data_IF_053652042492
#
_entry.id   IF_053652042492
#
_cell.length_a   1.000
_cell.length_b   1.000
_cell.length_c   1.000
_cell.angle_alpha   90.00
_cell.angle_beta   90.00
_cell.angle_gamma   90.00
#
_symmetry.space_group_name_H-M   'P 1'
#
loop_
_entity.id
_entity.type
_entity.pdbx_description
1 polymer ?
#
# COMPACT_ATOMS: atom_id res chain seq x y z
N UNK A 1 -17.68 -19.80 11.94
CA UNK A 1 -17.04 -19.53 10.59
C UNK A 1 -18.02 -18.41 9.70
N UNK A 2 -17.68 -17.36 9.92
CA UNK A 2 -18.23 -16.03 9.22
C UNK A 2 -18.24 -16.23 7.29
N UNK A 3 -19.71 -16.28 7.17
CA UNK A 3 -19.96 -16.42 5.43
C UNK A 3 -19.23 -15.01 5.33
N UNK A 4 -18.50 -14.76 4.56
CA UNK A 4 -18.63 -13.32 4.05
C UNK A 4 -19.43 -13.68 2.62
N UNK A 5 -19.92 -12.65 2.69
CA UNK A 5 -20.68 -12.36 0.84
C UNK A 5 -19.58 -12.31 0.20
N UNK A 6 -19.83 -12.64 -1.59
CA UNK A 6 -19.05 -13.02 -2.17
C UNK A 6 -18.93 -11.45 -2.70
N UNK A 7 -17.55 -11.40 -3.06
CA UNK A 7 -16.97 -9.85 -3.58
C UNK A 7 -17.39 -10.15 -4.97
N UNK A 8 -18.08 -10.01 -5.76
CA UNK A 8 -18.39 -9.20 -7.21
C UNK A 8 -17.17 -7.90 -7.09
N UNK A 9 -16.22 -8.49 -8.33
CA UNK A 9 -15.10 -7.27 -9.06
C UNK A 9 -15.09 -7.17 -10.53
N UNK A 10 -15.03 -6.19 -10.69
CA UNK A 10 -14.74 -5.47 -12.56
C UNK A 10 -13.70 -5.84 -12.87
N UNK A 11 -12.35 -6.26 -12.21
CA UNK A 11 -10.87 -6.32 -12.32
C UNK A 11 -10.82 -7.64 -13.01
N UNK A 12 -9.89 -7.62 -14.19
CA UNK A 12 -9.23 -9.01 -14.27
C UNK A 12 -7.52 -8.81 -15.17
N UNK A 13 -7.13 -9.68 -15.04
CA UNK A 13 -5.72 -9.75 -15.70
C UNK A 13 -5.21 -9.23 -14.94
N UNK A 14 -4.01 -8.80 -15.97
CA UNK A 14 -2.88 -7.12 -15.39
C UNK A 14 -3.27 -6.13 -14.37
N UNK A 15 -4.70 -5.71 -14.97
CA UNK A 15 -5.49 -4.55 -13.65
C UNK A 15 -5.64 -5.14 -12.26
N UNK A 16 -6.49 -6.32 -12.76
CA UNK A 16 -6.61 -7.14 -11.26
C UNK A 16 -5.18 -7.04 -10.16
N UNK A 17 -3.80 -7.52 -10.78
CA UNK A 17 -2.46 -7.34 -10.19
C UNK A 17 -2.11 -5.98 -9.45
N UNK A 18 -3.00 -5.18 -10.60
CA UNK A 18 -2.16 -3.94 -9.95
C UNK A 18 -2.93 -2.96 -9.14
N UNK A 19 -4.40 -3.63 -8.82
CA UNK A 19 -5.32 -3.42 -7.47
C UNK A 19 -4.57 -3.76 -6.51
N UNK A 20 -4.09 -3.02 -5.32
CA UNK A 20 -3.24 -3.09 -4.42
C UNK A 20 -4.35 -3.87 -3.08
N UNK A 21 -5.42 -3.84 -3.23
CA UNK A 21 -6.59 -4.14 -2.35
C UNK A 21 -7.45 -5.54 -2.76
N UNK A 22 -6.92 -5.81 -4.00
CA UNK A 22 -8.03 -6.58 -4.45
C UNK A 22 -6.60 -7.72 -5.38
N UNK A 23 -5.43 -7.85 -4.91
CA UNK A 23 -3.93 -8.45 -5.29
C UNK A 23 -4.06 -9.33 -4.18
N UNK A 24 -3.94 -10.68 -4.37
CA UNK A 24 -3.52 -11.96 -3.88
C UNK A 24 -2.39 -12.61 -4.10
N UNK A 25 -1.66 -11.61 -4.66
CA UNK A 25 -0.60 -12.87 -5.27
C UNK A 25 -0.58 -13.84 -5.63
N UNK A 26 0.42 -14.75 -4.86
CA UNK A 26 0.56 -16.42 -5.15
C UNK A 26 -0.98 -17.17 -4.49
N UNK A 27 -1.17 -16.68 -3.99
CA UNK A 27 -2.97 -17.02 -3.43
C UNK A 27 -3.90 -17.00 -4.08
N UNK A 28 -3.88 -16.09 -5.49
CA UNK A 28 -4.98 -16.89 -6.16
C UNK A 28 -4.96 -18.16 -6.33
N UNK A 29 -6.42 -18.54 -6.05
CA UNK A 29 -6.58 -20.31 -6.32
C UNK A 29 -6.39 -21.21 -7.81
N UNK A 30 -6.54 -22.09 -8.37
CA UNK A 30 -6.33 -22.51 -9.64
C UNK A 30 -7.63 -21.92 -10.42
N UNK A 31 -8.52 -21.93 -9.74
CA UNK A 31 -9.83 -21.86 -10.23
C UNK A 31 -9.82 -20.00 -10.57
N UNK A 32 -9.22 -19.57 -9.03
CA UNK A 32 -9.43 -17.40 -9.93
C UNK A 32 -8.68 -17.35 -10.56
N UNK A 33 -7.65 -18.23 -10.73
CA UNK A 33 -6.35 -17.53 -12.09
C UNK A 33 -7.10 -17.72 -13.66
N UNK A 34 -7.87 -18.75 -13.27
CA UNK A 34 -8.75 -19.13 -14.65
C UNK A 34 -9.71 -18.31 -15.01
N UNK A 35 -10.90 -17.55 -13.88
CA UNK A 35 -11.97 -16.87 -13.67
C UNK A 35 -11.69 -15.25 -14.11
N UNK A 36 -10.68 -15.13 -13.54
CA UNK A 36 -10.13 -13.68 -13.50
C UNK A 36 -8.94 -13.50 -14.73
N UNK A 37 -8.53 -14.21 -15.73
CA UNK A 37 -7.50 -14.28 -16.54
C UNK A 37 -6.26 -14.45 -16.33
N UNK A 38 -5.97 -15.12 -14.95
CA UNK A 38 -4.43 -14.81 -14.10
C UNK A 38 -3.34 -15.88 -14.79
N UNK A 39 -4.32 -16.72 -15.80
CA UNK A 39 -2.93 -17.87 -15.87
C UNK A 39 -1.71 -17.22 -16.79
N UNK A 40 -0.68 -17.81 -16.45
CA UNK A 40 0.30 -17.19 -16.53
C UNK A 40 1.23 -15.99 -16.34
N UNK A 41 0.37 -15.24 -15.63
CA UNK A 41 0.85 -14.11 -14.97
C UNK A 41 1.39 -13.58 -13.92
N UNK A 42 0.70 -15.36 -13.05
CA UNK A 42 1.59 -15.69 -11.64
C UNK A 42 2.71 -17.08 -11.54
N UNK A 43 3.18 -17.17 -10.70
CA UNK A 43 4.20 -18.36 -10.97
C UNK A 43 3.33 -19.42 -10.36
N UNK A 44 3.19 -20.73 -10.81
CA UNK A 44 2.08 -21.87 -10.99
C UNK A 44 1.63 -22.46 -9.49
N UNK A 45 2.84 -21.86 -8.53
CA UNK A 45 2.75 -22.88 -7.17
C UNK A 45 1.36 -21.72 -6.40
N UNK A 46 1.17 -22.24 -5.72
CA UNK A 46 -0.01 -21.91 -4.94
C UNK A 46 0.62 -21.58 -3.19
N UNK A 47 0.29 -20.29 -3.18
CA UNK A 47 1.01 -20.42 -1.68
C UNK A 47 -0.27 -19.41 -0.85
N UNK A 48 -0.06 -20.07 0.25
CA UNK A 48 -1.33 -19.86 1.54
C UNK A 48 -0.85 -18.25 2.02
N UNK A 49 -1.56 -17.27 2.96
CA UNK A 49 -1.47 -16.08 3.32
C UNK A 49 0.06 -16.52 4.20
N UNK A 50 0.22 -17.01 4.81
CA UNK A 50 0.90 -17.45 6.14
C UNK A 50 1.96 -18.06 5.18
N UNK A 51 2.06 -19.00 4.09
CA UNK A 51 3.21 -18.90 3.37
C UNK A 51 4.17 -17.56 2.99
N UNK A 52 3.49 -16.27 2.33
CA UNK A 52 3.35 -15.37 1.91
C UNK A 52 4.05 -14.39 3.34
N UNK A 53 3.09 -14.71 4.17
CA UNK A 53 4.15 -13.83 5.35
C UNK A 53 5.46 -14.37 5.44
N UNK A 54 5.50 -15.34 6.10
CA UNK A 54 6.55 -15.85 6.49
C UNK A 54 7.46 -15.63 5.45
N UNK A 55 7.70 -15.70 3.67
CA UNK A 55 8.35 -15.07 3.06
C UNK A 55 8.35 -13.77 3.27
N UNK A 56 7.79 -12.54 3.19
CA UNK A 56 8.13 -11.41 3.14
C UNK A 56 9.00 -10.80 4.22
N UNK A 57 8.33 -11.64 5.55
CA UNK A 57 9.23 -11.59 7.83
C UNK A 57 10.61 -11.90 7.14
N UNK A 58 10.94 -13.10 6.28
CA UNK A 58 12.13 -12.96 6.06
C UNK A 58 13.00 -12.28 5.27
N UNK A 59 12.34 -11.93 4.41
CA UNK A 59 12.75 -10.92 3.21
C UNK A 59 12.79 -9.24 4.71
N UNK A 60 12.01 -8.81 5.35
CA UNK A 60 12.14 -7.70 6.00
C UNK A 60 12.66 -8.00 6.61
N UNK A 61 13.36 -8.74 7.36
CA UNK A 61 14.84 -9.24 8.35
C UNK A 61 15.80 -8.98 7.72
N UNK A 62 16.05 -9.16 6.41
CA UNK A 62 17.14 -9.17 5.96
C UNK A 62 18.16 -7.44 5.94
N UNK A 63 17.00 -6.39 6.10
CA UNK A 63 17.29 -5.18 6.20
C UNK A 63 18.22 -4.90 7.36
N UNK A 64 19.08 -3.91 7.57
CA UNK A 64 19.41 -3.62 9.11
C UNK A 64 18.92 -2.18 9.22
N UNK A 65 18.56 -1.10 8.65
CA UNK A 65 18.22 0.09 8.48
C UNK A 65 16.93 0.65 8.24
N UNK A 66 16.08 1.12 9.40
CA UNK A 66 14.69 1.15 9.90
C UNK A 66 13.91 1.70 8.65
N UNK A 67 14.95 2.85 7.89
CA UNK A 67 14.04 2.88 6.45
C UNK A 67 14.21 2.35 5.46
N UNK A 68 15.12 1.03 5.58
CA UNK A 68 15.12 0.09 4.34
C UNK A 68 13.93 -0.89 4.55
N UNK A 69 13.90 -0.89 5.56
CA UNK A 69 12.63 -1.62 6.32
C UNK A 69 11.06 -1.00 6.15
N UNK A 70 11.35 0.12 6.23
CA UNK A 70 10.38 0.97 5.69
C UNK A 70 9.61 1.08 4.40
N UNK A 71 10.72 1.22 3.59
CA UNK A 71 11.26 1.31 1.87
C UNK A 71 9.94 -0.14 1.44
N UNK A 72 10.42 -1.15 2.30
CA UNK A 72 10.31 -3.10 1.79
C UNK A 72 9.02 -2.79 2.26
N UNK A 73 7.87 -2.50 3.37
CA UNK A 73 6.74 -2.27 3.92
C UNK A 73 6.44 -1.67 3.14
N UNK A 74 6.28 -0.16 1.99
CA UNK A 74 5.59 0.27 1.71
C UNK A 74 5.35 -0.37 0.67
N UNK A 75 6.49 -0.60 -0.24
CA UNK A 75 6.27 -1.57 -1.39
C UNK A 75 5.71 -3.01 -1.37
N UNK A 76 5.43 -3.43 -0.51
CA UNK A 76 4.03 -4.49 -0.31
C UNK A 76 2.76 -3.89 -0.19
N UNK A 77 2.80 -2.61 0.42
CA UNK A 77 1.70 -2.17 1.12
C UNK A 77 0.75 -1.50 -0.45
N UNK A 78 1.75 -0.99 -1.04
CA UNK A 78 1.22 -0.63 -3.18
C UNK A 78 1.27 -1.89 -3.87
N UNK A 79 1.40 -2.69 -3.20
CA UNK A 79 1.20 -3.85 -4.51
C UNK A 79 0.71 -5.09 -3.87
N UNK A 80 0.25 -5.21 -2.49
CA UNK A 80 -0.73 -6.11 -1.86
C UNK A 80 -0.85 -5.57 -0.29
N UNK A 81 -2.44 -4.72 0.15
CA UNK A 81 -2.90 -4.16 1.36
C UNK A 81 -2.66 -5.44 1.62
N UNK A 82 -3.18 -6.24 2.01
CA UNK A 82 -3.99 -7.72 2.57
C UNK A 82 -2.63 -8.18 3.07
N UNK A 83 -1.75 -8.33 2.07
CA UNK A 83 -0.14 -9.03 2.41
C UNK A 83 0.31 -7.79 3.73
N UNK A 84 0.21 -6.72 3.57
CA UNK A 84 0.64 -6.03 4.38
C UNK A 84 0.27 -5.53 5.72
N UNK A 85 -1.34 -5.78 5.51
CA UNK A 85 -1.99 -5.53 6.67
C UNK A 85 -1.68 -6.86 7.99
N UNK A 86 -1.95 -7.79 6.99
CA UNK A 86 -1.48 -9.19 7.68
C UNK A 86 -0.29 -9.69 8.07
N UNK A 87 0.59 -8.94 8.10
CA UNK A 87 2.62 -8.76 8.10
C UNK A 87 2.08 -7.62 8.77
N UNK A 88 2.12 -6.63 9.03
CA UNK A 88 1.94 -5.92 10.48
C UNK A 88 1.51 -5.89 11.71
N UNK A 89 0.12 -6.38 11.44
CA UNK A 89 -0.88 -7.15 12.53
C UNK A 89 -0.03 -8.59 12.95
N UNK A 90 0.53 -9.17 12.38
CA UNK A 90 1.62 -10.41 13.36
C UNK A 90 2.90 -10.20 14.08
N UNK A 91 3.40 -8.73 13.55
CA UNK A 91 4.81 -8.62 14.42
C UNK A 91 4.56 -6.85 14.55
N UNK A 92 3.26 -6.90 14.98
CA UNK A 92 3.08 -5.50 15.75
C UNK A 92 3.86 -4.77 16.22
N UNK A 93 4.09 -5.08 17.18
CA UNK A 93 5.64 -4.45 18.15
C UNK A 93 6.45 -4.02 17.53
N UNK A 94 7.28 -4.97 16.66
CA UNK A 94 8.52 -5.08 15.61
C UNK A 94 8.45 -3.72 14.85
N UNK A 95 7.03 -3.84 13.94
CA UNK A 95 6.84 -3.17 12.82
C UNK A 95 6.12 -1.73 13.18
N UNK A 96 5.48 -1.11 13.95
CA UNK A 96 5.24 -0.59 14.83
C UNK A 96 5.92 1.17 14.45
N UNK A 97 7.20 1.04 15.28
CA UNK A 97 8.43 1.68 15.04
C UNK A 97 9.39 2.09 13.56
N UNK A 98 8.62 1.07 12.43
CA UNK A 98 9.44 1.57 11.21
C UNK A 98 8.05 2.13 10.24
N UNK A 99 6.91 1.74 10.86
CA UNK A 99 5.29 2.49 10.00
C UNK A 99 4.99 3.95 10.57
N UNK A 100 5.26 3.68 11.43
CA UNK A 100 4.74 4.96 12.39
C UNK A 100 6.28 5.65 13.32
N UNK A 101 6.10 6.27 13.84
CA UNK A 101 7.27 6.93 14.53
C UNK A 101 8.24 6.28 15.58
N UNK A 102 9.67 6.11 15.29
CA UNK A 102 10.38 7.33 14.60
C UNK A 102 10.31 7.09 13.05
N UNK A 103 10.89 6.14 12.33
CA UNK A 103 11.05 5.68 11.00
C UNK A 103 10.04 6.48 9.91
N UNK A 104 8.69 6.83 10.39
CA UNK A 104 7.79 7.56 9.70
C UNK A 104 8.48 8.81 9.20
N UNK A 105 9.01 9.60 10.22
CA UNK A 105 9.46 10.85 10.21
C UNK A 105 11.13 10.89 9.30
N UNK A 106 12.04 10.19 9.32
CA UNK A 106 13.16 9.98 8.37
C UNK A 106 12.13 10.04 6.74
N UNK A 107 11.22 8.77 6.76
CA UNK A 107 10.55 8.98 5.25
C UNK A 107 9.70 9.80 4.85
N UNK A 108 9.49 10.66 5.50
CA UNK A 108 8.45 11.96 5.43
C UNK A 108 10.14 13.17 4.94
N UNK A 109 11.22 12.89 5.75
CA UNK A 109 12.31 13.99 5.63
C UNK A 109 13.00 13.28 4.19
N UNK A 110 12.83 12.09 3.48
CA UNK A 110 13.64 11.72 2.50
C UNK A 110 12.46 11.44 1.53
N UNK A 111 11.67 12.36 1.03
CA UNK A 111 10.06 11.77 0.62
C UNK A 111 11.19 11.65 -1.04
N UNK A 112 11.41 12.76 -1.19
CA UNK A 112 11.89 12.65 -2.86
C UNK A 112 12.54 11.75 -2.80
N UNK A 113 13.43 11.35 -2.42
CA UNK A 113 14.70 9.85 -2.51
C UNK A 113 13.96 8.98 -2.97
N UNK A 114 12.48 8.18 -1.75
CA UNK A 114 12.39 7.15 -1.87
C UNK A 114 10.53 7.08 -2.34
N UNK A 115 10.31 7.93 -2.97
CA UNK A 115 9.09 8.22 -3.48
C UNK A 115 9.00 6.76 -4.58
N UNK A 116 7.50 6.45 -4.48
CA UNK A 116 7.01 5.02 -5.23
C UNK A 116 5.82 5.46 -6.01
N UNK A 117 4.60 5.66 -4.88
CA UNK A 117 3.60 5.65 -5.56
C UNK A 117 2.95 6.99 -4.41
N UNK A 118 1.33 7.86 -5.31
CA UNK A 118 1.07 8.58 -4.57
C UNK A 118 -0.13 7.83 -3.73
N UNK A 119 -0.45 8.39 -2.41
CA UNK A 119 -1.46 7.46 -1.67
C UNK A 119 -2.62 8.53 -1.49
N UNK A 120 -2.47 10.11 -2.60
CA UNK A 120 -3.33 10.80 -2.53
C UNK A 120 -3.20 11.92 -3.62
N UNK A 121 -3.69 13.27 -3.56
CA UNK A 121 -3.50 14.15 -4.99
C UNK A 121 -3.30 15.12 -4.49
N UNK A 122 -1.66 15.47 -5.03
CA UNK A 122 -1.30 16.86 -4.48
C UNK A 122 -1.71 18.03 -5.13
N UNK A 123 -2.26 19.02 -4.37
CA UNK A 123 -2.89 20.23 -4.51
C UNK A 123 -1.39 21.51 -5.20
N UNK A 124 -0.74 21.81 -6.08
CA UNK A 124 0.38 22.71 -6.12
C UNK A 124 -0.36 24.30 -6.39
N UNK A 125 0.13 25.15 -6.21
CA UNK A 125 -0.47 26.50 -5.90
C UNK A 125 -0.73 27.10 -7.35
N UNK A 126 0.33 26.22 -7.74
CA UNK A 126 0.52 27.05 -9.86
C UNK A 126 -0.88 26.79 -10.25
N UNK A 127 -1.25 24.97 -9.99
CA UNK A 127 -2.51 24.55 -10.46
C UNK A 127 -3.61 24.47 -9.97
N UNK A 128 -3.92 25.37 -9.55
CA UNK A 128 -5.22 25.85 -8.72
C UNK A 128 -6.43 25.97 -9.56
N UNK A 129 -5.95 26.57 -11.16
CA UNK A 129 -6.93 26.57 -12.22
C UNK A 129 -7.35 25.43 -12.56
N UNK A 130 -6.90 24.06 -12.05
CA UNK A 130 -7.55 23.13 -12.71
C UNK A 130 -7.88 21.81 -11.54
N UNK A 131 -8.14 22.81 -10.40
CA UNK A 131 -8.33 21.82 -9.13
C UNK A 131 -9.81 20.77 -9.51
N UNK A 132 -10.21 21.27 -10.65
CA UNK A 132 -12.04 20.42 -10.78
C UNK A 132 -11.11 18.91 -11.45
N UNK A 133 -9.98 19.19 -12.19
CA UNK A 133 -9.97 18.20 -13.07
C UNK A 133 -8.73 17.17 -12.09
N UNK A 134 -7.95 17.81 -11.36
CA UNK A 134 -7.17 17.15 -10.58
C UNK A 134 -8.11 16.51 -9.43
N UNK A 135 -8.93 16.87 -8.77
CA UNK A 135 -10.34 16.22 -8.09
C UNK A 135 -11.02 14.62 -8.82
N UNK A 136 -10.60 15.08 -10.25
CA UNK A 136 -11.72 14.11 -11.02
C UNK A 136 -10.50 13.12 -11.47
N UNK A 137 -8.76 13.03 -11.29
CA UNK A 137 -8.15 12.11 -10.92
C UNK A 137 -8.26 11.08 -9.88
N UNK A 138 -8.86 11.25 -8.96
CA UNK A 138 -9.25 10.74 -7.80
C UNK A 138 -9.42 9.03 -8.17
N UNK A 139 -8.69 8.45 -7.49
CA UNK A 139 -8.42 6.74 -8.23
C UNK A 139 -9.67 5.94 -6.78
N UNK A 140 -10.21 6.70 -6.31
CA UNK A 140 -11.42 5.84 -5.49
C UNK A 140 -12.36 6.76 -5.62
N UNK A 141 -13.55 5.13 -5.69
CA UNK A 141 -15.12 5.69 -6.31
C UNK A 141 -15.86 5.73 -4.97
N UNK A 142 -15.48 5.56 -4.17
CA UNK A 142 -16.56 5.77 -3.28
C UNK A 142 -15.51 6.60 -1.68
N UNK A 143 -15.63 7.77 -2.13
CA UNK A 143 -14.71 8.56 -0.89
C UNK A 143 -15.99 9.26 0.34
N UNK A 144 -15.36 9.09 1.65
CA UNK A 144 -16.78 9.28 2.56
C UNK A 144 -15.67 9.84 3.35
N UNK A 145 -14.46 10.47 3.33
CA UNK A 145 -13.71 11.45 3.78
C UNK A 145 -12.33 11.36 3.64
N UNK A 146 -12.52 13.00 3.36
CA UNK A 146 -11.16 14.02 2.89
C UNK A 146 -10.13 14.54 3.68
N UNK A 147 -9.27 14.32 4.33
CA UNK A 147 -8.10 15.04 5.18
C UNK A 147 -7.07 15.73 4.09
N UNK A 148 -7.12 17.20 4.53
CA UNK A 148 -6.58 17.95 3.36
C UNK A 148 -5.67 18.44 4.68
N UNK A 149 -4.09 18.74 4.22
CA UNK A 149 -3.15 19.14 4.88
C UNK A 149 -1.70 19.81 4.14
N UNK A 150 -1.17 20.65 4.16
CA UNK A 150 -0.01 21.34 3.83
C UNK A 150 1.07 20.81 4.62
N UNK A 151 0.73 19.83 5.68
CA UNK A 151 2.10 19.35 6.13
C UNK A 151 2.88 19.75 7.12
N UNK A 152 2.55 20.99 7.16
CA UNK A 152 3.33 22.08 8.21
C UNK A 152 3.08 21.70 10.08
N UNK A 153 2.19 20.71 10.09
CA UNK A 153 2.08 20.23 11.44
C UNK A 153 1.07 19.20 11.63
N UNK A 154 2.38 17.88 11.27
CA UNK A 154 1.95 16.45 11.56
C UNK A 154 1.96 15.84 12.93
N UNK A 155 0.80 16.36 14.04
CA UNK A 155 0.54 15.49 15.34
C UNK A 155 2.06 16.16 15.92
N UNK A 156 2.75 15.14 16.65
CA UNK A 156 3.69 15.55 17.83
C UNK A 156 5.32 15.48 16.52
N UNK A 157 5.10 14.80 15.26
CA UNK A 157 6.00 15.10 14.10
C UNK A 157 6.51 16.77 14.15
N UNK A 158 5.88 17.58 14.47
CA UNK A 158 5.76 18.95 13.64
C UNK A 158 5.70 18.72 12.21
N UNK A 159 6.47 19.84 11.03
CA UNK A 159 6.39 20.00 10.28
C UNK A 159 7.09 18.61 9.49
N UNK A 160 6.29 18.12 8.51
CA UNK A 160 6.87 17.14 7.48
C UNK A 160 6.58 17.41 5.92
N UNK A 161 6.28 18.34 5.36
CA UNK A 161 6.46 19.08 4.21
C UNK A 161 5.32 17.93 3.23
N UNK A 162 5.79 17.93 1.84
CA UNK A 162 4.71 17.01 1.21
C UNK A 162 4.86 15.83 1.68
N UNK A 163 6.11 15.28 2.26
CA UNK A 163 6.13 13.83 2.73
C UNK A 163 4.66 13.31 3.75
N UNK A 164 4.65 14.26 4.71
CA UNK A 164 3.39 13.99 5.63
C UNK A 164 2.19 14.07 5.20
N UNK A 165 1.84 13.79 3.72
CA UNK A 165 0.38 13.12 3.33
C UNK A 165 0.27 12.09 3.20
N UNK A 166 0.92 11.40 3.22
CA UNK A 166 1.00 9.71 3.01
C UNK A 166 1.14 9.02 5.00
#
# INVERSE_FOLDING_TARGET
MTHSDPLYIHHSGPALLETPLLNKGSAFSRAERIDFNLTGLLPPRFETINEQLDRAYRQYSTYQEPINKHIYLRGIQDNNETLFYALVSQYLEEMMPIIYTPTVGDACEQFSDIYRSSRGLFLAWEERGQLDDILRNATKDKVKVIVVTDGERILGLGDQGIGGMG
#
